data_IF_686163162260
#
_entry.id   IF_686163162260
#
_cell.length_a   1.000
_cell.length_b   1.000
_cell.length_c   1.000
_cell.angle_alpha   90.00
_cell.angle_beta   90.00
_cell.angle_gamma   90.00
#
_symmetry.space_group_name_H-M   'P 1'
#
loop_
_entity.id
_entity.type
_entity.pdbx_description
1 polymer ?
#
# COMPACT_ATOMS: atom_id res chain seq x y z
N UNK A 1 -21.12 -42.44 -54.26
CA UNK A 1 -19.44 -42.60 -54.24
C UNK A 1 -18.94 -41.14 -53.28
N UNK A 2 -18.33 -41.59 -52.51
CA UNK A 2 -17.78 -40.79 -51.32
C UNK A 2 -17.43 -39.57 -51.73
N UNK A 3 -18.59 -38.13 -50.59
CA UNK A 3 -17.23 -37.16 -50.30
C UNK A 3 -16.76 -37.51 -48.78
N UNK A 4 -14.99 -37.46 -48.68
CA UNK A 4 -14.60 -37.53 -47.97
C UNK A 4 -14.25 -36.43 -47.32
N UNK A 5 -14.67 -36.40 -45.58
CA UNK A 5 -14.77 -34.99 -45.36
C UNK A 5 -13.64 -34.22 -44.72
N UNK A 6 -12.95 -32.91 -45.15
CA UNK A 6 -11.84 -32.18 -44.48
C UNK A 6 -11.66 -32.58 -42.95
N UNK A 7 -10.44 -33.32 -42.72
CA UNK A 7 -10.22 -33.11 -41.28
C UNK A 7 -10.12 -32.03 -40.95
N UNK A 8 -10.87 -31.42 -39.94
CA UNK A 8 -10.74 -30.65 -39.00
C UNK A 8 -9.57 -30.48 -38.05
N UNK A 9 -8.55 -30.08 -38.22
CA UNK A 9 -7.04 -29.55 -37.23
C UNK A 9 -7.90 -29.02 -36.08
N UNK A 10 -8.36 -29.57 -35.41
CA UNK A 10 -8.51 -29.16 -33.73
C UNK A 10 -7.20 -29.21 -33.52
N UNK A 11 -6.32 -28.01 -33.23
CA UNK A 11 -5.46 -28.19 -32.40
C UNK A 11 -5.49 -27.22 -30.87
N UNK A 12 -6.86 -27.81 -30.25
CA UNK A 12 -6.28 -27.24 -28.75
C UNK A 12 -5.16 -27.94 -28.46
N UNK A 13 -4.06 -26.38 -28.78
CA UNK A 13 -3.20 -26.32 -27.22
C UNK A 13 -3.12 -26.37 -26.74
N UNK A 14 -3.58 -27.68 -25.72
CA UNK A 14 -3.51 -27.25 -24.11
C UNK A 14 -1.92 -26.94 -23.71
N UNK A 15 -2.03 -25.06 -23.69
CA UNK A 15 -0.96 -24.92 -22.97
C UNK A 15 -0.40 -24.99 -22.08
N UNK A 16 0.60 -25.36 -21.90
CA UNK A 16 1.44 -26.03 -20.59
C UNK A 16 0.98 -25.03 -19.14
N UNK A 17 0.62 -25.35 -18.28
CA UNK A 17 -0.30 -24.36 -16.73
C UNK A 17 1.14 -23.71 -16.53
N UNK A 18 1.08 -22.55 -16.45
CA UNK A 18 1.98 -21.91 -16.13
C UNK A 18 2.42 -21.78 -14.50
N UNK A 19 3.79 -22.08 -14.38
CA UNK A 19 4.48 -22.61 -12.53
C UNK A 19 5.32 -21.36 -12.34
N UNK A 20 5.01 -20.91 -11.15
CA UNK A 20 5.84 -19.72 -10.63
C UNK A 20 7.44 -20.32 -10.35
N UNK A 21 8.25 -20.01 -10.56
CA UNK A 21 9.59 -20.41 -10.00
C UNK A 21 9.94 -20.05 -8.50
N UNK A 22 10.32 -21.35 -8.11
CA UNK A 22 10.89 -21.18 -6.24
C UNK A 22 11.89 -20.10 -6.04
N UNK A 23 11.84 -19.56 -4.90
CA UNK A 23 12.31 -18.49 -4.49
C UNK A 23 13.67 -18.86 -4.28
N UNK A 24 14.97 -18.23 -4.69
CA UNK A 24 16.31 -19.32 -4.33
C UNK A 24 16.89 -18.95 -2.58
N UNK A 25 15.77 -18.15 -1.77
CA UNK A 25 16.59 -17.82 -1.21
C UNK A 25 15.40 -17.97 0.20
N UNK A 26 15.42 -18.34 1.92
CA UNK A 26 14.44 -18.46 3.03
C UNK A 26 13.71 -17.03 2.66
N UNK A 27 14.47 -15.89 2.86
CA UNK A 27 13.68 -14.83 3.19
C UNK A 27 13.08 -14.58 1.92
N UNK A 28 13.48 -15.39 0.47
CA UNK A 28 12.24 -14.99 -0.49
C UNK A 28 11.15 -15.84 -0.49
N UNK A 29 11.20 -16.97 0.14
CA UNK A 29 10.03 -18.17 0.36
C UNK A 29 9.39 -17.41 1.48
N UNK A 30 9.39 -16.78 2.67
CA UNK A 30 9.46 -16.37 3.88
C UNK A 30 7.88 -14.52 3.39
N UNK A 31 8.64 -14.00 2.48
CA UNK A 31 7.92 -12.79 1.55
C UNK A 31 6.83 -13.51 1.01
N UNK A 32 7.23 -14.64 0.16
CA UNK A 32 5.80 -15.04 -0.64
C UNK A 32 4.42 -15.49 0.03
N UNK A 33 4.98 -16.56 1.57
CA UNK A 33 4.13 -16.85 2.44
C UNK A 33 3.37 -16.04 2.57
N UNK A 34 3.98 -14.68 3.13
CA UNK A 34 3.19 -13.38 3.67
C UNK A 34 2.11 -13.12 2.74
N UNK A 35 3.02 -12.50 1.25
CA UNK A 35 1.91 -12.06 0.23
C UNK A 35 0.86 -13.50 -0.23
N UNK A 36 0.89 -14.44 0.19
CA UNK A 36 0.09 -15.09 0.17
C UNK A 36 -1.21 -15.03 0.95
N UNK A 37 -0.75 -15.04 2.30
CA UNK A 37 -1.57 -14.73 3.85
C UNK A 37 -2.63 -13.50 3.35
N UNK A 38 -1.47 -12.18 2.57
CA UNK A 38 -2.33 -10.95 2.60
C UNK A 38 -3.19 -10.87 1.31
N UNK A 39 -2.93 -12.12 0.38
CA UNK A 39 -3.70 -12.31 -0.99
C UNK A 39 -5.10 -12.72 -0.26
N UNK A 40 -4.61 -13.75 0.30
CA UNK A 40 -5.85 -14.24 0.61
C UNK A 40 -6.47 -13.48 1.27
N UNK A 41 -6.25 -12.66 2.31
CA UNK A 41 -7.24 -11.50 3.46
C UNK A 41 -7.66 -10.49 2.22
N UNK A 42 -6.91 -10.32 1.55
CA UNK A 42 -7.54 -8.98 0.06
C UNK A 42 -8.29 -9.59 -0.49
N UNK A 43 -8.51 -10.68 -0.80
CA UNK A 43 -9.63 -11.52 -1.69
C UNK A 43 -10.89 -11.86 -0.99
N UNK A 44 -10.77 -12.24 0.28
CA UNK A 44 -11.50 -12.87 0.63
C UNK A 44 -12.05 -14.34 0.65
N UNK A 45 -10.91 -14.90 -0.49
CA UNK A 45 -10.62 -16.23 -0.77
C UNK A 45 -9.31 -16.99 -0.47
N UNK A 46 -9.86 -18.95 0.20
CA UNK A 46 -8.83 -18.85 0.87
C UNK A 46 -7.86 -19.91 -0.74
N UNK A 47 -6.87 -19.61 -1.12
CA UNK A 47 -6.52 -20.48 -1.48
C UNK A 47 -5.52 -21.04 -1.09
N UNK A 48 -5.37 -23.02 -1.75
CA UNK A 48 -4.22 -23.54 -0.46
C UNK A 48 -3.29 -23.14 -0.54
N UNK A 49 -2.55 -23.18 -1.85
CA UNK A 49 -1.07 -22.33 -2.13
C UNK A 49 -0.50 -21.31 -2.83
N UNK A 50 0.31 -21.00 -3.23
CA UNK A 50 1.21 -19.86 -3.86
C UNK A 50 0.60 -20.10 -5.35
N UNK A 51 1.28 -21.62 -5.81
CA UNK A 51 0.55 -21.83 -7.35
C UNK A 51 -0.31 -21.77 -7.82
N UNK A 52 -1.57 -21.94 -6.90
CA UNK A 52 -3.41 -21.65 -7.63
C UNK A 52 -3.51 -20.65 -7.44
N UNK A 53 -2.62 -19.42 -6.54
CA UNK A 53 -3.15 -18.09 -7.02
C UNK A 53 -2.22 -17.44 -8.14
N UNK A 54 -0.98 -17.89 -8.18
CA UNK A 54 -0.49 -17.75 -9.19
C UNK A 54 -1.01 -17.57 -10.56
N UNK A 55 -1.52 -19.18 -10.71
CA UNK A 55 -2.23 -19.70 -11.99
C UNK A 55 -3.38 -19.03 -12.46
N UNK A 56 -3.91 -18.09 -10.94
CA UNK A 56 -5.59 -17.78 -11.30
C UNK A 56 -4.91 -16.18 -11.89
N UNK A 57 -3.86 -15.59 -11.51
CA UNK A 57 -3.83 -13.78 -11.64
C UNK A 57 -2.69 -13.71 -12.75
N UNK A 58 -1.56 -14.70 -12.76
CA UNK A 58 -0.74 -14.83 -13.17
C UNK A 58 -1.06 -14.97 -14.95
N UNK A 59 -0.24 -13.40 -16.42
CA UNK A 59 -1.14 -13.89 -17.75
C UNK A 59 0.23 -13.20 -17.65
N UNK A 60 0.81 -13.94 -19.45
CA UNK A 60 2.34 -13.11 -20.09
C UNK A 60 1.17 -12.71 -21.23
N UNK A 61 0.16 -12.09 -21.27
CA UNK A 61 -0.61 -11.23 -22.27
C UNK A 61 -1.20 -9.75 -21.46
N UNK A 62 0.01 -9.03 -22.37
CA UNK A 62 0.13 -7.41 -21.69
C UNK A 62 -1.75 -7.07 -21.16
N UNK A 63 -2.61 -7.51 -21.89
CA UNK A 63 -3.85 -6.76 -21.82
C UNK A 63 -4.45 -7.63 -20.48
N UNK A 64 -3.91 -8.81 -19.78
CA UNK A 64 -4.22 -9.55 -18.90
C UNK A 64 -3.45 -9.05 -18.03
N UNK A 65 -2.30 -8.79 -17.64
CA UNK A 65 -1.20 -8.31 -16.68
C UNK A 65 -2.19 -7.21 -15.61
N UNK A 66 -2.87 -6.48 -15.80
CA UNK A 66 -3.71 -5.76 -15.02
C UNK A 66 -4.25 -6.40 -13.72
N UNK A 67 -4.79 -7.52 -14.08
CA UNK A 67 -5.42 -8.44 -13.01
C UNK A 67 -4.54 -8.40 -11.92
N UNK A 68 -3.05 -9.40 -12.68
CA UNK A 68 -1.74 -9.11 -11.67
C UNK A 68 -1.51 -7.97 -10.93
N UNK A 69 -1.66 -6.70 -11.22
CA UNK A 69 -1.09 -5.95 -10.65
C UNK A 69 -2.14 -5.33 -9.66
N UNK A 70 -3.31 -5.39 -10.28
CA UNK A 70 -4.37 -4.80 -8.80
C UNK A 70 -4.28 -5.75 -7.86
N UNK A 71 -4.12 -7.29 -8.25
CA UNK A 71 -3.50 -7.40 -7.04
C UNK A 71 -2.49 -7.18 -6.27
N UNK A 72 -1.62 -7.01 -6.92
CA UNK A 72 -0.09 -6.81 -6.10
C UNK A 72 -0.37 -5.51 -5.17
N UNK A 73 -1.38 -4.61 -6.09
CA UNK A 73 -1.82 -3.25 -5.20
C UNK A 73 -2.76 -3.58 -4.13
N UNK A 74 -3.47 -4.35 -4.28
CA UNK A 74 -4.65 -4.14 -2.95
C UNK A 74 -3.67 -5.20 -2.01
N UNK A 75 -3.03 -5.85 -2.32
CA UNK A 75 -2.13 -6.67 -1.56
C UNK A 75 -1.46 -5.50 -0.58
N UNK A 76 -0.74 -4.74 -1.32
CA UNK A 76 -0.04 -3.70 -0.54
C UNK A 76 -0.76 -3.19 0.33
N UNK A 77 -2.12 -2.19 0.04
CA UNK A 77 -3.10 -1.88 0.71
C UNK A 77 -3.28 -2.54 1.90
N UNK A 78 -3.45 -4.08 1.96
CA UNK A 78 -4.07 -4.86 3.16
C UNK A 78 -2.65 -4.76 3.82
N UNK A 79 -1.68 -4.88 3.48
CA UNK A 79 -0.34 -4.83 4.45
C UNK A 79 0.08 -3.83 4.79
N UNK A 80 -0.18 -2.97 4.37
CA UNK A 80 0.00 -1.48 4.72
C UNK A 80 -0.93 -1.46 5.75
N UNK A 81 -2.13 -1.39 6.21
CA UNK A 81 -3.47 -1.35 6.73
C UNK A 81 -2.95 -2.49 8.05
N UNK A 82 -2.39 -3.38 7.85
CA UNK A 82 -1.63 -4.13 8.83
C UNK A 82 -0.48 -3.99 10.00
N UNK A 83 -0.25 -2.47 9.30
CA UNK A 83 0.90 -2.11 10.23
C UNK A 83 2.70 -2.30 9.54
N UNK A 84 2.32 -3.20 8.30
CA UNK A 84 3.52 -3.59 7.65
C UNK A 84 4.34 -2.03 6.90
N UNK A 85 5.76 -1.98 7.47
CA UNK A 85 6.33 -1.14 6.73
C UNK A 85 6.62 -1.33 5.37
N UNK A 86 6.91 -0.09 4.84
CA UNK A 86 6.63 0.34 3.18
C UNK A 86 7.53 -0.67 2.59
N UNK A 87 8.82 -0.21 3.13
CA UNK A 87 9.83 -1.61 2.89
C UNK A 87 9.86 -3.21 3.19
N UNK A 88 9.03 -3.57 3.63
CA UNK A 88 8.41 -4.64 4.00
C UNK A 88 7.37 -5.65 2.98
N UNK A 89 6.82 -4.03 2.43
CA UNK A 89 5.68 -4.39 1.51
C UNK A 89 5.52 -4.42 -0.07
N UNK A 90 6.96 -3.63 0.00
CA UNK A 90 8.13 -3.42 -0.96
C UNK A 90 8.75 -5.13 -1.51
N UNK A 91 8.72 -5.94 -0.52
CA UNK A 91 9.19 -7.01 -0.32
C UNK A 91 8.55 -8.32 -0.97
N UNK A 92 7.10 -8.12 -0.09
CA UNK A 92 6.20 -8.83 -0.86
C UNK A 92 5.29 -8.60 -2.17
N UNK A 93 5.42 -7.47 -2.26
CA UNK A 93 4.62 -7.18 -3.77
C UNK A 93 5.69 -7.74 -4.95
N UNK A 94 7.21 -7.77 -4.32
CA UNK A 94 7.84 -8.41 -5.15
C UNK A 94 7.88 -10.30 -5.41
N UNK A 95 6.89 -10.76 -4.25
CA UNK A 95 6.61 -12.29 -4.71
C UNK A 95 5.30 -12.10 -5.48
N UNK A 96 4.63 -10.90 -5.83
CA UNK A 96 3.27 -10.42 -6.77
C UNK A 96 3.68 -11.96 -8.14
N UNK A 97 2.00 -12.05 -8.23
CA UNK A 97 2.04 -12.83 -9.47
C UNK A 97 2.95 -12.23 -10.88
N UNK A 98 2.88 -11.08 -11.03
CA UNK A 98 3.04 -10.20 -12.35
C UNK A 98 4.54 -10.22 -12.12
N UNK A 99 5.25 -10.22 -10.88
CA UNK A 99 7.26 -10.15 -10.76
C UNK A 99 7.37 -11.77 -11.35
N UNK A 100 6.52 -12.49 -10.45
CA UNK A 100 6.82 -13.60 -11.15
C UNK A 100 6.82 -14.09 -11.92
N UNK A 101 5.55 -14.07 -12.89
CA UNK A 101 5.41 -14.14 -14.76
C UNK A 101 6.58 -13.22 -14.92
N UNK A 102 6.79 -12.23 -14.75
CA UNK A 102 7.84 -11.44 -15.59
C UNK A 102 9.52 -11.77 -15.50
N UNK A 103 9.83 -13.05 -14.61
CA UNK A 103 10.95 -13.78 -14.00
C UNK A 103 10.93 -14.90 -14.31
N UNK A 104 9.98 -15.31 -14.24
CA UNK A 104 10.37 -17.28 -14.63
C UNK A 104 10.96 -17.82 -15.96
N UNK A 105 10.94 -16.87 -16.49
CA UNK A 105 11.89 -17.57 -18.01
C UNK A 105 13.23 -17.09 -18.07
N UNK A 106 13.49 -16.41 -16.78
CA UNK A 106 14.53 -15.18 -17.32
C UNK A 106 15.89 -16.00 -16.69
N UNK A 107 17.15 -16.27 -17.34
CA UNK A 107 18.33 -16.22 -16.95
C UNK A 107 18.58 -15.78 -15.69
N UNK A 108 19.87 -16.11 -14.35
CA UNK A 108 20.42 -15.68 -13.30
C UNK A 108 20.93 -14.56 -13.77
N UNK A 109 21.36 -14.21 -15.07
CA UNK A 109 21.87 -12.60 -15.85
C UNK A 109 20.89 -11.84 -15.85
N UNK A 110 19.76 -12.14 -16.81
CA UNK A 110 18.23 -11.47 -17.05
C UNK A 110 17.66 -10.89 -16.00
N UNK A 111 17.89 -11.81 -14.91
CA UNK A 111 16.68 -11.66 -13.86
C UNK A 111 17.68 -10.47 -12.94
N UNK A 112 19.11 -10.31 -13.19
CA UNK A 112 20.09 -9.48 -12.21
C UNK A 112 19.57 -8.21 -13.28
N UNK A 113 19.60 -8.04 -14.49
CA UNK A 113 19.56 -6.90 -15.01
C UNK A 113 17.71 -6.73 -15.25
N UNK A 114 16.76 -7.46 -14.70
CA UNK A 114 15.50 -6.72 -14.42
C UNK A 114 15.13 -6.39 -13.07
N UNK A 115 15.85 -7.08 -12.11
CA UNK A 115 16.07 -6.44 -11.14
C UNK A 115 15.52 -5.03 -10.37
N UNK A 116 16.00 -4.03 -11.16
CA UNK A 116 15.81 -2.76 -10.73
C UNK A 116 14.43 -2.25 -11.36
N UNK A 117 14.19 -2.88 -13.08
CA UNK A 117 12.94 -2.71 -13.57
C UNK A 117 11.64 -3.20 -12.39
N UNK A 118 11.63 -3.79 -11.49
CA UNK A 118 10.91 -5.05 -10.72
C UNK A 118 10.78 -4.10 -9.71
N UNK A 119 11.43 -3.86 -8.51
CA UNK A 119 11.48 -3.23 -7.48
C UNK A 119 11.18 -1.74 -7.90
N UNK A 120 11.40 -1.32 -8.89
CA UNK A 120 10.96 0.05 -8.91
C UNK A 120 9.27 0.15 -9.16
N UNK A 121 9.02 -1.16 -9.70
CA UNK A 121 7.52 -1.65 -10.30
C UNK A 121 6.45 -2.24 -8.76
N UNK A 122 7.39 -2.46 -7.80
CA UNK A 122 6.85 -3.03 -6.46
C UNK A 122 7.08 -1.91 -5.74
N UNK A 123 7.77 -0.73 -5.35
CA UNK A 123 7.48 0.40 -5.51
C UNK A 123 6.52 1.19 -5.72
N UNK A 124 6.26 1.20 -6.73
CA UNK A 124 5.27 1.92 -7.75
C UNK A 124 3.90 1.68 -7.05
N UNK A 125 3.72 0.38 -6.78
CA UNK A 125 2.43 -0.21 -6.09
C UNK A 125 2.25 0.18 -4.80
N UNK A 126 3.07 -0.03 -4.01
CA UNK A 126 3.30 0.63 -2.53
C UNK A 126 3.13 2.23 -2.56
N UNK A 127 4.00 2.70 -3.68
CA UNK A 127 3.75 4.40 -2.95
C UNK A 127 2.19 4.66 -3.69
N UNK A 128 1.52 4.00 -4.29
CA UNK A 128 0.32 4.09 -5.12
C UNK A 128 -0.86 3.78 -4.40
N UNK A 129 -0.66 2.73 -3.29
CA UNK A 129 -1.15 2.34 -2.02
C UNK A 129 -1.82 3.55 -0.72
N UNK A 130 -0.31 3.61 -0.68
CA UNK A 130 -0.42 4.98 0.23
C UNK A 130 -1.14 6.15 0.43
N UNK A 131 -0.69 6.91 -1.86
CA UNK A 131 -1.36 7.45 -1.82
C UNK A 131 -3.24 7.66 -1.76
N UNK A 132 -2.93 6.69 -2.17
CA UNK A 132 -4.88 6.06 -1.94
C UNK A 132 -5.29 5.76 -0.67
N UNK A 133 -4.39 5.46 0.50
CA UNK A 133 -5.13 5.91 1.74
C UNK A 133 -5.30 7.05 2.44
N UNK A 134 -3.88 7.76 2.09
CA UNK A 134 -3.68 9.69 2.00
C UNK A 134 -4.75 10.03 2.02
N UNK A 135 -5.60 10.16 0.20
CA UNK A 135 -6.71 10.51 -0.08
C UNK A 135 -8.23 10.26 0.81
N UNK A 136 -7.80 8.41 1.27
CA UNK A 136 -9.10 8.77 1.68
C UNK A 136 -9.38 9.12 3.31
N UNK A 137 -8.24 8.99 4.02
CA UNK A 137 -8.16 9.94 5.33
C UNK A 137 -8.53 11.83 4.76
N UNK A 138 -7.67 12.40 3.77
CA UNK A 138 -8.02 13.31 3.35
C UNK A 138 -9.76 13.32 3.35
N UNK A 139 -10.21 12.67 2.80
CA UNK A 139 -11.61 12.50 1.97
C UNK A 139 -12.54 12.92 3.59
N UNK A 140 -12.32 12.26 4.23
CA UNK A 140 -12.70 11.54 5.72
C UNK A 140 -13.28 12.92 6.01
N UNK A 141 -11.63 13.71 6.69
CA UNK A 141 -11.54 14.89 7.38
C UNK A 141 -12.07 16.23 6.68
N UNK A 142 -12.30 15.92 5.30
CA UNK A 142 -12.55 17.33 4.57
C UNK A 142 -13.77 17.18 4.50
N UNK A 143 -14.55 16.02 4.33
CA UNK A 143 -15.89 15.55 4.16
C UNK A 143 -16.29 15.91 2.21
N UNK A 144 -14.68 15.56 1.22
CA UNK A 144 -14.90 15.59 0.16
C UNK A 144 -14.76 14.05 -0.26
N UNK A 145 -15.88 13.88 -1.55
CA UNK A 145 -14.43 12.95 -2.07
C UNK A 145 -13.86 13.10 -3.67
N UNK A 146 -12.33 13.33 -3.66
CA UNK A 146 -11.96 13.84 -4.68
C UNK A 146 -10.57 12.63 -4.71
N UNK A 147 -10.47 12.95 -5.71
CA UNK A 147 -8.93 12.37 -6.71
C UNK A 147 -8.13 13.00 -6.08
N UNK A 148 -6.59 11.99 -5.54
CA UNK A 148 -5.14 12.83 -4.72
C UNK A 148 -4.93 13.84 -6.27
N UNK A 149 -5.03 13.71 -7.46
CA UNK A 149 -4.69 14.71 -8.22
C UNK A 149 -5.68 16.00 -7.76
N UNK A 150 -6.82 15.81 -7.24
CA UNK A 150 -7.68 17.14 -7.08
C UNK A 150 -7.04 17.95 -5.48
N UNK A 151 -7.00 17.05 -4.52
CA UNK A 151 -6.47 16.63 -3.50
C UNK A 151 -5.28 18.06 -3.07
N UNK A 152 -4.04 17.18 -4.11
CA UNK A 152 -2.95 17.81 -4.24
C UNK A 152 -2.92 19.40 -4.75
N UNK A 153 -3.56 19.48 -5.82
CA UNK A 153 -3.85 21.32 -6.06
C UNK A 153 -4.70 21.77 -5.49
N UNK A 154 -5.51 21.18 -4.75
CA UNK A 154 -6.67 22.44 -3.99
C UNK A 154 -5.39 22.99 -3.03
N UNK A 155 -4.19 21.98 -2.41
CA UNK A 155 -3.28 22.24 -1.18
C UNK A 155 -2.30 23.06 -1.44
N UNK A 156 -1.42 22.50 -2.72
CA UNK A 156 0.15 22.82 -2.72
C UNK A 156 0.10 24.22 -2.68
N UNK A 157 -0.53 25.02 -3.43
CA UNK A 157 -0.19 26.40 -3.51
C UNK A 157 -0.35 27.16 -1.88
N UNK A 158 -0.23 26.44 -0.99
CA UNK A 158 -0.73 26.96 0.68
C UNK A 158 0.40 26.13 1.54
N UNK A 159 1.30 26.27 1.82
CA UNK A 159 2.14 25.69 2.69
C UNK A 159 1.07 25.06 4.09
N UNK A 160 0.56 26.52 4.75
CA UNK A 160 -0.45 26.24 5.52
C UNK A 160 -1.73 25.23 5.42
N UNK A 161 -2.00 25.71 4.45
CA UNK A 161 -3.25 24.72 4.39
C UNK A 161 -3.26 23.44 3.69
N UNK A 162 -1.97 22.89 3.20
CA UNK A 162 -1.17 21.33 2.96
C UNK A 162 -0.82 20.92 4.88
N UNK A 163 0.13 21.60 5.62
CA UNK A 163 0.43 21.25 6.90
C UNK A 163 -0.99 21.27 7.83
N UNK A 164 -1.82 22.00 7.19
CA UNK A 164 -3.25 21.56 8.45
C UNK A 164 -4.05 20.27 7.89
N UNK A 165 -4.33 19.87 6.26
CA UNK A 165 -4.36 18.99 5.93
C UNK A 165 -3.85 17.64 6.56
N UNK A 166 -2.24 17.56 6.56
CA UNK A 166 -1.25 16.35 7.07
C UNK A 166 -1.91 16.73 8.51
N UNK A 167 -2.18 17.32 9.46
CA UNK A 167 -2.32 17.43 10.69
C UNK A 167 -3.73 16.69 10.99
N UNK A 168 -4.81 17.08 10.56
CA UNK A 168 -5.89 16.51 10.63
C UNK A 168 -6.09 14.52 9.94
N UNK A 169 -5.27 14.54 8.81
CA UNK A 169 -4.97 13.28 8.31
C UNK A 169 -4.85 12.23 9.13
N UNK A 170 -3.14 12.86 10.03
CA UNK A 170 -2.62 12.18 11.16
C UNK A 170 -3.50 11.74 12.38
N UNK A 171 -4.50 12.88 12.92
CA UNK A 171 -5.36 12.89 13.40
C UNK A 171 -6.26 11.94 13.60
N UNK A 172 -6.82 11.59 12.01
CA UNK A 172 -7.86 10.61 11.61
C UNK A 172 -6.89 9.31 11.83
N UNK A 173 -5.76 9.15 11.21
CA UNK A 173 -5.11 7.72 11.28
C UNK A 173 -4.89 7.42 12.71
N UNK A 174 -4.08 7.88 13.17
CA UNK A 174 -4.11 7.61 14.85
C UNK A 174 -5.35 7.25 15.40
N UNK A 175 -6.29 7.98 15.36
CA UNK A 175 -7.77 7.74 16.02
C UNK A 175 -8.61 6.19 15.27
N UNK A 176 -8.07 5.89 14.28
CA UNK A 176 -8.34 4.53 13.72
C UNK A 176 -7.27 3.33 14.10
N UNK A 177 -6.24 3.74 14.71
CA UNK A 177 -5.73 2.80 15.56
C UNK A 177 -4.51 2.62 14.81
N UNK A 178 -3.97 3.52 13.65
CA UNK A 178 -2.76 3.10 13.63
C UNK A 178 -1.51 3.42 13.84
N UNK A 179 -0.35 2.86 13.87
CA UNK A 179 0.93 2.93 14.37
C UNK A 179 1.02 4.28 13.95
N UNK A 180 2.55 4.96 15.04
CA UNK A 180 2.92 6.29 14.91
C UNK A 180 3.82 6.26 13.61
N UNK A 181 4.69 4.71 13.41
CA UNK A 181 5.56 4.44 12.10
C UNK A 181 4.73 4.42 10.68
N UNK A 182 3.57 3.93 10.97
CA UNK A 182 2.15 3.92 10.04
C UNK A 182 2.18 5.17 9.62
N UNK A 183 1.83 6.18 9.99
CA UNK A 183 1.20 7.68 9.75
C UNK A 183 2.51 8.61 9.21
N UNK A 184 3.38 8.01 9.99
CA UNK A 184 4.70 8.76 9.54
C UNK A 184 4.87 8.71 7.96
N UNK A 185 5.35 7.41 7.66
CA UNK A 185 5.04 6.67 6.29
C UNK A 185 3.86 7.46 5.29
N UNK A 186 2.68 7.58 5.82
CA UNK A 186 1.50 7.70 5.20
C UNK A 186 2.07 9.55 5.02
N UNK A 187 1.96 9.86 5.99
CA UNK A 187 2.44 11.68 5.68
C UNK A 187 3.58 11.73 4.50
N UNK A 188 4.18 11.02 4.24
CA UNK A 188 5.43 11.28 3.30
C UNK A 188 4.83 11.88 1.09
N UNK A 189 2.84 11.04 1.36
CA UNK A 189 1.86 11.17 0.42
C UNK A 189 1.78 12.47 0.38
N UNK A 190 1.35 13.15 1.94
CA UNK A 190 0.98 14.34 1.44
C UNK A 190 0.93 15.54 0.99
N UNK A 191 0.11 16.55 0.20
CA UNK A 191 0.63 17.48 -0.81
C UNK A 191 1.61 18.24 -0.61
N UNK A 192 2.00 18.10 0.74
CA UNK A 192 3.37 19.59 1.35
C UNK A 192 4.41 18.54 0.97
N UNK A 193 4.39 17.34 1.49
CA UNK A 193 5.58 16.41 1.75
C UNK A 193 5.86 16.29 0.07
N UNK A 194 4.77 15.78 -0.74
CA UNK A 194 5.33 15.42 -2.00
C UNK A 194 5.41 16.94 -2.85
N UNK A 195 5.17 18.11 -2.76
CA UNK A 195 5.71 19.47 -3.12
C UNK A 195 7.27 19.86 -2.47
N UNK A 196 7.31 19.84 -1.56
CA UNK A 196 8.82 19.54 -0.76
C UNK A 196 9.60 19.10 -1.13
N UNK A 197 9.33 17.75 -1.56
CA UNK A 197 10.12 16.51 -2.12
C UNK A 197 10.70 16.94 -3.18
N UNK A 198 9.68 17.38 -4.27
CA UNK A 198 9.21 17.09 -5.83
C UNK A 198 9.37 18.36 -6.74
N UNK A 199 9.28 19.56 -6.01
CA UNK A 199 9.35 20.91 -6.60
C UNK A 199 10.19 21.37 -5.80
N UNK A 200 10.97 21.54 -3.92
CA UNK A 200 11.71 21.91 -3.52
C UNK A 200 12.76 21.63 -3.60
N UNK A 201 13.19 20.35 -3.50
CA UNK A 201 14.11 19.68 -3.65
C UNK A 201 14.60 18.90 -2.31
N UNK A 202 13.60 19.02 -1.20
CA UNK A 202 13.92 18.45 0.14
C UNK A 202 14.19 17.20 -0.09
N UNK A 203 15.57 17.20 0.81
CA UNK A 203 16.11 16.05 1.11
C UNK A 203 15.27 14.99 2.06
N UNK A 204 15.26 13.65 2.05
CA UNK A 204 14.52 12.31 2.57
C UNK A 204 14.79 12.68 3.82
N UNK A 205 15.76 13.29 4.77
CA UNK A 205 15.68 13.62 6.09
C UNK A 205 15.27 14.33 6.84
N UNK A 206 14.97 15.80 6.17
CA UNK A 206 14.11 16.83 6.12
C UNK A 206 12.71 16.83 6.38
N UNK A 207 12.36 15.53 5.18
CA UNK A 207 11.07 14.96 4.79
C UNK A 207 10.35 14.08 6.34
N UNK A 208 11.62 13.64 6.62
CA UNK A 208 11.00 11.89 7.40
C UNK A 208 11.15 13.30 9.13
N UNK A 209 11.59 14.24 9.33
CA UNK A 209 11.74 14.94 10.20
C UNK A 209 10.47 15.37 10.54
N UNK A 210 10.15 16.52 9.63
CA UNK A 210 8.80 16.95 9.39
C UNK A 210 7.41 15.85 9.96
N UNK A 211 7.75 14.72 8.91
CA UNK A 211 6.53 13.76 9.22
C UNK A 211 6.43 13.05 10.79
N UNK A 212 8.10 12.67 11.24
CA UNK A 212 8.01 12.19 13.00
C UNK A 212 7.47 13.20 13.55
N UNK A 213 7.73 15.01 13.56
CA UNK A 213 7.51 16.28 14.13
C UNK A 213 5.98 16.14 14.03
N UNK A 214 5.45 16.19 13.05
CA UNK A 214 3.59 16.23 12.94
C UNK A 214 3.25 14.94 14.03
N UNK A 215 3.36 13.58 13.82
CA UNK A 215 3.23 12.89 13.97
C UNK A 215 3.19 13.29 15.61
N UNK A 216 4.46 12.97 16.07
CA UNK A 216 4.23 13.50 17.56
C UNK A 216 3.61 14.66 18.35
N UNK A 217 3.79 15.82 17.26
CA UNK A 217 2.66 17.12 17.83
C UNK A 217 1.27 16.27 18.14
N UNK A 218 0.77 15.84 16.98
CA UNK A 218 -0.66 15.37 17.20
C UNK A 218 -0.79 14.46 18.19
N UNK A 219 0.03 13.65 18.82
CA UNK A 219 -0.14 12.98 19.56
C UNK A 219 -0.11 13.32 20.95
N UNK A 220 0.52 14.21 21.25
CA UNK A 220 0.65 15.29 22.30
C UNK A 220 -0.56 15.82 22.45
N UNK A 221 -1.37 16.78 21.21
CA UNK A 221 -2.85 17.57 21.30
C UNK A 221 -3.55 16.60 21.79
N UNK A 222 -3.67 15.24 21.71
CA UNK A 222 -4.56 14.37 21.48
C UNK A 222 -4.91 13.73 22.94
N UNK A 223 -3.59 13.66 23.39
CA UNK A 223 -2.98 13.12 25.36
C UNK A 223 -3.49 14.07 25.70
N UNK A 224 -3.27 15.35 25.97
CA UNK A 224 -3.92 16.35 26.19
C UNK A 224 -5.25 16.36 26.56
N UNK A 225 -6.50 16.17 25.23
CA UNK A 225 -7.52 16.48 25.26
C UNK A 225 -8.22 15.23 26.05
N UNK A 226 -7.55 14.29 26.09
CA UNK A 226 -8.02 13.05 26.98
C UNK A 226 -7.76 13.37 28.52
N UNK A 227 -6.77 14.12 29.00
CA UNK A 227 -6.47 14.11 30.31
C UNK A 227 -7.52 15.55 30.76
N UNK A 228 -7.83 16.57 29.70
CA UNK A 228 -8.40 17.26 30.36
C UNK A 228 -10.01 16.76 30.55
N UNK A 229 -10.37 15.79 29.73
CA UNK A 229 -11.95 15.21 30.04
C UNK A 229 -12.56 14.57 31.02
N UNK A 230 -11.27 14.10 31.85
CA UNK A 230 -11.11 13.45 33.04
C UNK A 230 -11.21 14.16 34.87
N UNK A 231 -10.74 15.18 34.16
CA UNK A 231 -10.45 16.57 35.28
C UNK A 231 -11.78 17.33 35.70
N UNK A 232 -12.88 17.17 35.03
CA UNK A 232 -14.16 17.87 35.51
C UNK A 232 -15.32 17.47 36.33
N UNK A 233 -14.93 16.50 37.38
CA UNK A 233 -16.02 16.30 38.99
C UNK A 233 -14.95 16.20 39.63
N UNK A 234 -14.36 17.64 40.50
CA UNK A 234 -14.48 17.54 42.21
C UNK A 234 -14.96 18.47 42.54
N UNK A 235 -15.77 17.53 43.34
CA UNK A 235 -16.63 18.13 44.88
C UNK A 235 -17.13 19.72 44.98
N UNK A 236 -18.48 19.57 44.73
CA UNK A 236 -18.95 20.64 46.04
C UNK A 236 -19.22 20.33 47.29
N UNK A 237 -18.05 21.02 48.12
CA UNK A 237 -18.45 20.67 49.62
C UNK A 237 -19.53 21.50 49.81
N UNK A 238 -20.07 20.77 50.93
CA UNK A 238 -21.28 21.18 51.52
C UNK A 238 -20.67 21.23 52.89
N UNK A 239 -20.52 22.24 52.99
CA UNK A 239 -19.77 22.04 54.63
C UNK A 239 -21.43 22.22 55.63
N UNK A 240 -21.58 21.13 56.40
CA UNK A 240 -22.54 21.28 57.65
C UNK A 240 -21.93 21.83 59.10
N UNK A 241 -21.63 22.90 59.13
CA UNK A 241 -21.56 23.06 60.55
C UNK A 241 -22.47 24.03 60.94
N UNK A 242 -22.75 22.78 62.56
CA UNK A 242 -24.33 23.66 63.36
C UNK A 242 -25.43 23.14 62.93
#
# INVERSE_FOLDING_TARGET
MAKSPKAGKETTSEEAPLLPREPDTEKGQQAREQYLVLAKAALRVNFEDYQTLFQAYASEEPEDQQTAQQLDRTVAQVALQAGHSPRQVIQFVAQGPYVQCETRAQSPEEKKAALPKLLHYARTQVDTAQKQRYTEYANAVTGKIQSYADLYREHVSSDLAAIQLDQQVVAAALRAGESAEAVTHLLYQGPYAQFQQGVKGMDAGSLDQYAKGTVVQVQSIQSLQISGDSGGRRKKAKTLDR
#
